data_IF_330919862866
#
_entry.id   IF_330919862866
#
_cell.length_a   1.000
_cell.length_b   1.000
_cell.length_c   1.000
_cell.angle_alpha   90.00
_cell.angle_beta   90.00
_cell.angle_gamma   90.00
#
_symmetry.space_group_name_H-M   'P 1'
#
loop_
_entity.id
_entity.type
_entity.pdbx_description
1 polymer ?
#
# COMPACT_ATOMS: atom_id res chain seq x y z
N UNK A 1 -9.16 54.58 -41.11
CA UNK A 1 -9.19 52.93 -40.54
C UNK A 1 -9.26 53.07 -38.99
N UNK A 2 -8.45 53.99 -37.93
CA UNK A 2 -8.76 54.15 -36.64
C UNK A 2 -10.08 54.54 -35.84
N UNK A 3 -10.86 55.50 -36.61
CA UNK A 3 -12.41 55.60 -36.40
C UNK A 3 -13.31 54.78 -36.30
N UNK A 4 -13.35 54.12 -37.92
CA UNK A 4 -13.99 52.80 -38.05
C UNK A 4 -13.71 51.46 -36.64
N UNK A 5 -13.10 50.98 -36.65
CA UNK A 5 -12.08 50.36 -35.41
C UNK A 5 -12.83 50.94 -34.10
N UNK A 6 -12.81 52.32 -34.14
CA UNK A 6 -13.59 52.54 -32.24
C UNK A 6 -14.94 52.24 -32.51
N UNK A 7 -15.79 52.76 -33.74
CA UNK A 7 -16.69 52.54 -33.35
C UNK A 7 -17.36 50.88 -33.48
N UNK A 8 -16.99 49.86 -34.64
CA UNK A 8 -17.32 48.57 -33.94
C UNK A 8 -16.65 48.46 -32.84
N UNK A 9 -15.52 48.78 -31.86
CA UNK A 9 -15.20 48.09 -30.42
C UNK A 9 -16.26 48.98 -29.37
N UNK A 10 -17.15 49.98 -29.75
CA UNK A 10 -17.48 50.46 -28.82
C UNK A 10 -18.80 49.80 -29.43
N UNK A 11 -19.50 49.55 -30.45
CA UNK A 11 -20.85 48.38 -30.37
C UNK A 11 -20.31 47.18 -29.96
N UNK A 12 -19.02 46.67 -29.51
CA UNK A 12 -18.71 45.10 -29.12
C UNK A 12 -19.13 45.63 -27.58
N UNK A 13 -18.62 46.50 -27.53
CA UNK A 13 -18.59 46.52 -25.78
C UNK A 13 -19.96 47.34 -24.84
N UNK A 14 -20.69 47.56 -26.12
CA UNK A 14 -22.48 47.85 -25.76
C UNK A 14 -23.13 46.59 -26.23
N UNK A 15 -22.57 45.37 -26.59
CA UNK A 15 -23.23 44.42 -26.66
C UNK A 15 -22.87 42.84 -25.51
N UNK A 16 -22.12 42.87 -24.71
CA UNK A 16 -21.43 42.67 -23.63
C UNK A 16 -22.37 43.11 -22.33
N UNK A 17 -22.82 44.50 -22.43
CA UNK A 17 -23.14 44.95 -21.24
C UNK A 17 -24.55 44.62 -20.79
N UNK A 18 -25.12 44.07 -21.03
CA UNK A 18 -26.65 43.57 -20.94
C UNK A 18 -26.61 42.21 -19.78
N UNK A 19 -26.51 42.29 -18.78
CA UNK A 19 -27.04 41.47 -17.75
C UNK A 19 -28.51 41.32 -18.39
N UNK A 20 -29.02 40.14 -19.23
CA UNK A 20 -30.56 39.65 -19.72
C UNK A 20 -30.99 39.22 -17.96
N UNK A 21 -31.20 40.48 -17.62
CA UNK A 21 -32.68 39.74 -16.52
C UNK A 21 -33.40 39.87 -17.68
N UNK A 22 -34.33 38.55 -17.66
CA UNK A 22 -34.96 38.08 -18.62
C UNK A 22 -36.32 38.70 -17.92
N UNK A 23 -36.79 39.58 -18.62
CA UNK A 23 -38.18 40.06 -18.35
C UNK A 23 -38.93 39.20 -19.36
N UNK A 24 -40.20 38.76 -18.60
CA UNK A 24 -41.46 37.97 -18.80
C UNK A 24 -41.76 38.77 -20.52
N UNK A 25 -41.68 38.29 -21.18
CA UNK A 25 -42.66 38.87 -22.72
C UNK A 25 -43.94 38.44 -22.26
N UNK A 26 -44.85 39.45 -22.98
CA UNK A 26 -46.51 40.07 -23.01
C UNK A 26 -47.48 38.33 -23.19
N UNK A 27 -46.80 37.67 -23.62
CA UNK A 27 -48.16 36.10 -23.69
C UNK A 27 -47.53 35.46 -22.33
N UNK A 28 -46.43 35.37 -22.04
CA UNK A 28 -46.02 34.88 -20.20
C UNK A 28 -46.81 35.70 -19.42
N UNK A 29 -46.86 37.70 -19.29
CA UNK A 29 -47.76 37.61 -18.90
C UNK A 29 -48.88 37.77 -18.33
N UNK A 30 -49.68 37.75 -19.78
CA UNK A 30 -51.36 37.61 -19.59
C UNK A 30 -51.47 35.88 -19.04
N UNK A 31 -50.61 34.74 -18.84
CA UNK A 31 -50.51 33.64 -18.62
C UNK A 31 -50.81 33.89 -17.11
N UNK A 32 -49.07 34.22 -16.93
CA UNK A 32 -49.19 33.94 -15.25
C UNK A 32 -50.54 34.93 -14.39
N UNK A 33 -51.23 36.22 -15.54
CA UNK A 33 -52.29 37.17 -14.60
C UNK A 33 -53.39 36.41 -14.62
N UNK A 34 -53.29 35.18 -15.42
CA UNK A 34 -54.48 34.00 -15.45
C UNK A 34 -54.00 33.08 -14.30
N UNK A 35 -53.62 32.55 -13.92
CA UNK A 35 -53.12 31.68 -13.31
C UNK A 35 -52.74 32.57 -11.97
N UNK A 36 -52.37 33.43 -11.89
CA UNK A 36 -53.07 34.09 -10.20
C UNK A 36 -54.48 34.10 -10.01
N UNK A 37 -55.31 34.75 -11.54
CA UNK A 37 -56.78 34.87 -10.93
C UNK A 37 -56.80 33.31 -10.48
N UNK A 38 -56.60 32.09 -10.76
CA UNK A 38 -57.40 30.79 -10.82
C UNK A 38 -56.43 30.41 -9.42
N UNK A 39 -55.62 30.96 -8.39
CA UNK A 39 -54.85 30.62 -7.05
C UNK A 39 -55.75 31.26 -5.80
N UNK A 40 -56.58 30.26 -5.10
CA UNK A 40 -57.18 30.87 -3.78
C UNK A 40 -55.72 30.86 -3.25
N UNK A 41 -56.87 31.75 -2.23
CA UNK A 41 -55.58 32.08 -0.99
C UNK A 41 -54.60 31.22 -0.44
N UNK A 42 -55.59 30.20 0.03
CA UNK A 42 -54.89 29.08 1.11
C UNK A 42 -53.93 28.10 -0.10
N UNK A 43 -53.98 28.30 -1.55
CA UNK A 43 -52.81 27.27 -2.23
C UNK A 43 -51.82 28.53 -2.20
N UNK A 44 -51.82 29.74 -2.14
CA UNK A 44 -50.92 30.74 -2.62
C UNK A 44 -50.40 30.78 -0.77
N UNK A 45 -50.75 30.97 -0.07
CA UNK A 45 -49.55 30.84 1.56
C UNK A 45 -49.21 29.29 1.34
N UNK A 46 -49.63 27.77 1.17
CA UNK A 46 -49.08 26.87 0.50
C UNK A 46 -47.72 26.88 0.15
N UNK A 47 -47.62 27.58 -0.88
CA UNK A 47 -46.68 28.04 -2.04
C UNK A 47 -46.02 28.72 -1.42
N UNK A 48 -46.47 29.73 -0.37
CA UNK A 48 -45.09 30.66 -0.05
C UNK A 48 -44.16 29.95 1.14
N UNK A 49 -45.01 28.63 1.95
CA UNK A 49 -44.38 28.14 2.91
C UNK A 49 -43.37 26.72 2.71
N UNK A 50 -44.06 26.30 0.89
CA UNK A 50 -43.36 25.37 0.42
C UNK A 50 -41.62 26.30 -0.34
N UNK A 51 -41.89 27.37 -0.84
CA UNK A 51 -40.79 28.18 -1.54
C UNK A 51 -39.73 28.43 0.06
N UNK A 52 -40.27 28.99 1.08
CA UNK A 52 -39.40 29.14 1.70
C UNK A 52 -39.10 27.74 2.32
N UNK A 53 -39.06 27.10 2.45
CA UNK A 53 -38.63 25.72 2.77
C UNK A 53 -37.66 25.07 2.18
N UNK A 54 -37.81 24.84 0.36
CA UNK A 54 -37.66 24.90 -0.85
C UNK A 54 -35.51 25.70 -0.40
N UNK A 55 -36.03 27.06 -0.26
CA UNK A 55 -35.28 27.92 0.08
C UNK A 55 -34.28 27.81 1.48
N UNK A 56 -35.03 26.90 2.44
CA UNK A 56 -33.81 26.37 3.60
C UNK A 56 -32.98 25.09 2.94
N UNK A 57 -33.75 24.41 2.68
CA UNK A 57 -33.20 22.99 1.78
C UNK A 57 -32.06 22.99 0.71
N UNK A 58 -32.16 24.15 0.16
CA UNK A 58 -30.88 24.91 -0.67
C UNK A 58 -29.98 25.43 -0.13
N UNK A 59 -30.46 26.24 1.02
CA UNK A 59 -28.83 26.82 1.85
C UNK A 59 -28.23 25.58 2.73
N UNK A 60 -29.09 24.52 3.25
CA UNK A 60 -28.64 23.62 3.94
C UNK A 60 -27.97 22.55 2.70
N UNK A 61 -28.29 22.18 1.29
CA UNK A 61 -27.17 21.62 0.44
C UNK A 61 -26.23 22.26 0.07
N UNK A 62 -26.31 23.71 0.06
CA UNK A 62 -25.19 24.23 0.09
C UNK A 62 -23.94 24.35 0.72
N UNK A 63 -24.31 24.54 2.02
CA UNK A 63 -23.56 24.21 3.30
C UNK A 63 -22.94 22.98 3.55
N UNK A 64 -23.58 21.56 3.16
CA UNK A 64 -23.44 20.33 2.72
C UNK A 64 -22.14 20.44 1.44
N UNK A 65 -22.70 20.69 0.62
CA UNK A 65 -21.35 20.82 -0.72
C UNK A 65 -20.05 21.19 -0.43
N UNK A 66 -20.19 22.52 0.14
CA UNK A 66 -18.97 23.24 0.73
C UNK A 66 -18.16 22.50 1.54
N UNK A 67 -19.12 21.49 2.54
CA UNK A 67 -18.39 20.53 3.83
C UNK A 67 -17.71 19.31 3.07
N UNK A 68 -18.54 19.28 1.55
CA UNK A 68 -17.83 18.12 1.03
C UNK A 68 -16.33 18.44 0.13
N UNK A 69 -16.49 19.91 -0.35
CA UNK A 69 -15.11 20.27 -0.75
C UNK A 69 -14.18 20.26 -0.05
N UNK A 70 -14.55 20.83 0.75
CA UNK A 70 -13.39 20.91 2.17
C UNK A 70 -12.49 19.74 2.87
N UNK A 71 -13.91 18.67 2.74
CA UNK A 71 -12.96 16.81 2.69
C UNK A 71 -12.38 16.64 1.33
N UNK A 72 -12.53 16.91 0.43
CA UNK A 72 -11.93 16.62 -1.25
C UNK A 72 -10.59 17.13 -1.29
N UNK A 73 -10.72 18.40 -0.91
CA UNK A 73 -9.21 19.07 -0.54
C UNK A 73 -8.27 18.54 0.49
N UNK A 74 -8.66 18.16 1.49
CA UNK A 74 -7.59 17.89 2.75
C UNK A 74 -7.60 16.25 2.59
N UNK A 75 -8.52 15.15 1.60
CA UNK A 75 -8.14 14.03 0.98
C UNK A 75 -7.01 14.00 -0.16
N UNK A 76 -7.46 14.89 -1.03
CA UNK A 76 -5.98 15.06 -1.46
C UNK A 76 -4.46 15.32 -1.40
N UNK A 77 -4.85 16.31 -0.30
CA UNK A 77 -3.72 16.93 0.71
C UNK A 77 -3.10 15.26 0.93
N UNK A 78 -3.69 14.73 1.67
CA UNK A 78 -3.82 13.17 2.59
C UNK A 78 -2.85 12.17 1.00
N UNK A 79 -3.36 12.26 -0.32
CA UNK A 79 -2.82 11.11 -1.58
C UNK A 79 -2.02 11.65 -1.74
N UNK A 80 -1.65 13.46 -1.75
CA UNK A 80 -0.30 13.73 -2.59
C UNK A 80 0.86 13.29 -1.18
N UNK A 81 0.13 13.75 -0.09
CA UNK A 81 1.81 12.70 1.03
C UNK A 81 2.01 11.10 1.11
N UNK A 82 0.64 10.67 0.93
CA UNK A 82 0.97 8.99 0.40
C UNK A 82 2.00 8.91 -0.85
N UNK A 83 1.48 9.26 -1.96
CA UNK A 83 1.77 9.78 -2.91
C UNK A 83 3.74 10.09 -2.81
N UNK A 84 4.30 11.21 -2.27
CA UNK A 84 5.40 11.32 -1.52
C UNK A 84 5.89 9.79 -0.61
N UNK A 85 5.35 9.03 0.10
CA UNK A 85 5.75 8.61 1.15
C UNK A 85 6.46 7.43 0.25
N UNK A 86 5.41 7.35 -0.79
CA UNK A 86 5.73 5.82 -1.61
C UNK A 86 6.57 5.83 -2.65
N UNK A 87 6.62 7.24 -3.08
CA UNK A 87 8.46 7.78 -3.58
C UNK A 87 9.74 7.62 -2.82
N UNK A 88 9.75 7.78 -1.95
CA UNK A 88 10.52 8.10 -0.87
C UNK A 88 11.17 6.18 -0.42
N UNK A 89 10.06 5.49 -0.19
CA UNK A 89 10.10 4.20 0.24
C UNK A 89 10.59 3.46 -0.83
N UNK A 90 9.89 3.50 -2.29
CA UNK A 90 10.65 3.20 -3.55
C UNK A 90 12.02 3.48 -4.00
N UNK A 91 12.79 4.29 -3.58
CA UNK A 91 13.46 5.15 -3.78
C UNK A 91 14.96 4.26 -2.81
N UNK A 92 14.35 4.33 -1.01
CA UNK A 92 15.29 3.93 -0.24
C UNK A 92 14.65 2.41 -0.65
N UNK A 93 14.33 1.30 -1.05
CA UNK A 93 14.60 0.21 -1.50
C UNK A 93 15.30 -0.14 -3.07
N UNK A 94 15.56 1.38 -3.61
CA UNK A 94 15.81 1.12 -4.51
C UNK A 94 17.70 0.89 -3.93
N UNK A 95 17.74 2.18 -2.63
CA UNK A 95 19.48 2.78 -2.53
C UNK A 95 19.60 1.04 -1.80
N UNK A 96 18.48 0.28 -1.10
CA UNK A 96 18.87 -0.55 -0.36
C UNK A 96 19.62 -1.88 -1.37
N UNK A 97 18.70 -1.98 -2.43
CA UNK A 97 19.11 -2.78 -3.20
C UNK A 97 20.47 -2.38 -4.02
N UNK A 98 20.56 -1.06 -4.34
CA UNK A 98 21.90 -0.50 -5.14
C UNK A 98 23.14 -0.49 -4.61
N UNK A 99 22.89 -0.40 -2.81
CA UNK A 99 24.05 -1.11 -2.21
C UNK A 99 23.74 -2.25 -2.28
N UNK A 100 25.22 -2.87 -2.74
CA UNK A 100 25.28 -4.30 -2.67
C UNK A 100 24.99 -4.90 -0.94
N UNK A 101 23.94 -5.37 -1.20
CA UNK A 101 23.67 -6.44 -0.62
C UNK A 101 24.69 -7.38 -1.19
N UNK A 102 25.51 -8.02 -0.95
CA UNK A 102 26.64 -8.82 -1.33
C UNK A 102 25.75 -10.40 -1.87
N UNK A 103 25.71 -9.43 -3.25
CA UNK A 103 25.00 -10.57 -4.12
C UNK A 103 24.80 -11.82 -3.34
N UNK A 104 23.84 -12.73 -2.72
CA UNK A 104 23.79 -13.74 -2.27
C UNK A 104 24.82 -14.98 -2.61
N UNK A 105 26.12 -15.23 -1.95
CA UNK A 105 27.05 -15.42 -2.67
C UNK A 105 26.50 -16.62 -3.31
N UNK A 106 26.41 -16.66 -4.59
CA UNK A 106 25.40 -17.54 -5.52
C UNK A 106 26.11 -18.57 -4.76
N UNK A 107 24.72 -19.21 -3.75
CA UNK A 107 25.03 -19.93 -2.61
C UNK A 107 26.10 -21.40 -2.73
N UNK A 108 27.09 -20.30 -1.80
CA UNK A 108 28.60 -21.33 -1.82
C UNK A 108 28.42 -22.31 -0.38
N UNK A 109 27.44 -23.10 -1.74
CA UNK A 109 26.96 -24.66 -1.17
C UNK A 109 27.97 -25.34 -0.97
N UNK A 110 29.20 -25.48 -0.65
CA UNK A 110 30.27 -26.55 -0.30
C UNK A 110 31.76 -25.85 0.48
N UNK A 111 31.32 -24.75 0.84
CA UNK A 111 32.59 -24.20 1.96
C UNK A 111 32.28 -22.82 2.95
N UNK A 112 30.97 -23.35 3.67
CA UNK A 112 31.03 -22.85 5.16
C UNK A 112 31.77 -23.73 6.24
N UNK A 113 32.67 -22.98 6.48
CA UNK A 113 33.71 -23.12 7.82
C UNK A 113 32.50 -23.36 8.92
N UNK A 114 31.87 -24.63 9.26
CA UNK A 114 30.93 -24.58 10.10
C UNK A 114 31.69 -24.20 11.73
N UNK A 115 33.32 -24.52 12.12
CA UNK A 115 33.55 -24.09 13.16
C UNK A 115 33.77 -22.70 13.63
N UNK A 116 33.28 -21.97 12.72
CA UNK A 116 34.18 -20.11 12.98
C UNK A 116 32.59 -19.43 12.66
N UNK A 117 32.71 -19.10 13.86
CA UNK A 117 31.07 -17.79 13.79
C UNK A 117 29.61 -18.60 13.85
N UNK A 118 28.51 -17.62 13.74
CA UNK A 118 27.51 -18.37 13.83
C UNK A 118 26.66 -18.69 12.44
N UNK A 119 26.27 -20.51 12.66
CA UNK A 119 26.15 -20.81 11.16
C UNK A 119 24.71 -21.67 11.73
N UNK A 120 23.87 -21.80 10.89
CA UNK A 120 22.19 -21.53 11.04
C UNK A 120 22.21 -23.14 9.47
N UNK A 121 21.87 -24.81 10.16
CA UNK A 121 21.33 -25.06 9.66
C UNK A 121 19.88 -25.61 9.40
N UNK A 122 19.50 -26.34 8.22
CA UNK A 122 18.06 -26.35 8.59
C UNK A 122 17.82 -28.17 8.97
N UNK A 123 17.12 -28.27 10.22
CA UNK A 123 17.11 -30.08 10.36
C UNK A 123 15.96 -30.19 9.65
N UNK A 124 15.67 -31.55 8.96
CA UNK A 124 14.77 -32.52 8.51
C UNK A 124 13.97 -33.37 9.14
N UNK A 125 14.84 -34.06 9.84
CA UNK A 125 14.69 -35.02 10.51
C UNK A 125 15.26 -35.54 11.47
N UNK A 126 14.90 -36.52 12.49
CA UNK A 126 15.81 -37.31 13.66
C UNK A 126 15.56 -38.60 13.26
N UNK A 127 15.88 -39.57 13.27
CA UNK A 127 15.88 -41.54 13.09
C UNK A 127 16.36 -41.84 14.06
N UNK A 128 15.76 -42.99 14.22
CA UNK A 128 16.41 -44.07 14.98
C UNK A 128 17.59 -44.68 14.95
N UNK A 129 16.90 -45.67 13.37
CA UNK A 129 17.20 -46.81 13.20
C UNK A 129 17.37 -46.33 11.10
N UNK A 130 17.58 -45.44 10.60
CA UNK A 130 18.29 -44.94 9.48
C UNK A 130 19.32 -44.44 9.59
N UNK A 131 20.06 -44.89 8.65
CA UNK A 131 21.67 -44.58 8.40
C UNK A 131 21.53 -44.03 6.95
N UNK A 132 21.36 -43.19 6.79
CA UNK A 132 21.71 -42.27 5.45
C UNK A 132 23.31 -42.19 5.30
N UNK A 133 24.12 -42.03 5.77
CA UNK A 133 25.76 -42.11 5.86
C UNK A 133 25.95 -42.21 3.97
N UNK A 134 25.38 -43.28 3.58
CA UNK A 134 25.82 -43.75 2.39
C UNK A 134 25.76 -42.51 1.22
N UNK A 135 23.98 -41.85 1.71
CA UNK A 135 23.75 -40.35 0.86
C UNK A 135 24.08 -38.98 1.21
N UNK A 136 24.69 -39.13 2.71
CA UNK A 136 25.62 -38.08 3.19
C UNK A 136 26.74 -37.58 2.53
N UNK A 137 27.59 -38.86 2.24
CA UNK A 137 29.02 -38.83 1.96
C UNK A 137 29.26 -37.66 0.89
N UNK A 138 28.36 -37.83 -0.17
CA UNK A 138 28.77 -37.10 -1.51
C UNK A 138 27.80 -35.83 -1.65
N UNK A 139 26.71 -35.56 -0.93
CA UNK A 139 25.72 -34.56 -0.58
C UNK A 139 26.66 -32.87 0.46
N UNK A 140 27.26 -32.06 -0.74
CA UNK A 140 28.29 -30.94 0.01
C UNK A 140 26.95 -30.36 1.06
N UNK A 141 25.80 -30.45 0.64
CA UNK A 141 24.67 -29.84 1.29
C UNK A 141 24.11 -30.15 2.71
N UNK A 142 24.45 -31.62 2.53
CA UNK A 142 23.81 -32.53 3.62
C UNK A 142 24.63 -33.07 4.57
N UNK A 143 24.27 -32.79 6.06
CA UNK A 143 24.81 -33.57 7.01
C UNK A 143 23.91 -34.31 8.07
N UNK A 144 24.95 -35.31 8.42
CA UNK A 144 24.33 -36.18 9.51
C UNK A 144 25.13 -36.39 10.78
N UNK A 145 24.64 -36.03 11.83
CA UNK A 145 25.22 -36.04 13.47
C UNK A 145 24.23 -37.13 14.05
N UNK A 146 25.10 -37.98 14.43
CA UNK A 146 24.74 -38.89 15.36
C UNK A 146 25.33 -38.88 16.70
N UNK A 147 23.84 -38.70 17.62
CA UNK A 147 24.19 -38.75 18.79
C UNK A 147 23.58 -39.88 19.74
N UNK A 148 24.41 -41.21 18.97
CA UNK A 148 23.95 -42.02 19.74
C UNK A 148 22.91 -42.79 19.52
N UNK A 149 21.61 -42.39 19.91
CA UNK A 149 20.43 -42.97 19.79
C UNK A 149 19.43 -42.48 18.56
N UNK A 150 20.01 -41.23 17.97
CA UNK A 150 19.75 -40.83 16.86
C UNK A 150 20.28 -40.08 15.56
N UNK A 151 19.77 -40.47 14.47
CA UNK A 151 20.57 -39.63 13.27
C UNK A 151 20.27 -38.45 12.89
N UNK A 152 20.45 -37.48 13.41
CA UNK A 152 19.66 -35.97 12.83
C UNK A 152 20.18 -35.78 11.56
N UNK A 153 19.46 -35.34 10.77
CA UNK A 153 19.67 -34.63 9.53
C UNK A 153 19.23 -33.40 9.31
N UNK A 154 20.28 -32.66 8.75
CA UNK A 154 20.29 -31.25 8.22
C UNK A 154 20.89 -31.39 7.14
N UNK A 155 20.04 -29.95 6.36
CA UNK A 155 20.24 -29.52 4.77
C UNK A 155 20.38 -27.98 4.81
N UNK A 156 21.70 -27.96 3.87
CA UNK A 156 21.90 -26.43 3.49
C UNK A 156 22.73 -26.31 5.45
N UNK A 157 23.98 -25.01 5.44
CA UNK A 157 24.21 -24.58 5.68
C UNK A 157 24.45 -22.77 5.62
N UNK A 158 23.79 -21.59 6.26
CA UNK A 158 23.69 -20.59 5.83
C UNK A 158 24.24 -19.29 6.99
N UNK A 159 24.60 -18.18 6.98
CA UNK A 159 25.58 -17.45 8.01
C UNK A 159 24.52 -16.38 8.30
N UNK A 160 23.23 -16.38 7.27
CA UNK A 160 22.12 -15.42 7.72
C UNK A 160 21.07 -16.74 8.15
N UNK A 161 20.05 -15.86 9.40
CA UNK A 161 18.72 -16.72 9.68
C UNK A 161 17.57 -16.42 8.59
N UNK A 162 17.06 -15.33 8.25
CA UNK A 162 16.44 -15.06 6.89
C UNK A 162 16.58 -16.14 5.56
N UNK A 163 18.15 -16.34 5.55
CA UNK A 163 18.43 -17.17 4.14
C UNK A 163 17.19 -18.45 4.77
N UNK A 164 17.82 -19.34 5.71
CA UNK A 164 17.60 -20.21 6.46
C UNK A 164 15.86 -20.51 6.84
N UNK A 165 15.73 -19.49 7.18
CA UNK A 165 14.24 -19.55 6.83
C UNK A 165 13.31 -19.46 5.53
N UNK A 166 13.53 -18.78 4.59
CA UNK A 166 13.30 -19.22 3.67
C UNK A 166 13.52 -20.31 3.11
N UNK A 167 14.46 -21.20 2.97
CA UNK A 167 14.96 -22.46 3.09
C UNK A 167 14.09 -23.11 3.55
N UNK A 168 13.95 -22.77 5.04
CA UNK A 168 12.78 -24.03 5.67
C UNK A 168 11.44 -23.97 5.10
N UNK A 169 11.41 -22.55 4.68
CA UNK A 169 9.57 -22.48 3.86
C UNK A 169 9.95 -23.64 2.27
N UNK A 170 10.86 -23.45 1.64
CA UNK A 170 10.87 -24.39 0.33
C UNK A 170 10.76 -25.33 0.68
N UNK A 171 11.60 -26.09 1.59
CA UNK A 171 11.70 -27.59 1.76
C UNK A 171 10.46 -27.91 2.49
N UNK A 172 9.44 -27.24 3.35
CA UNK A 172 7.98 -27.09 3.77
C UNK A 172 7.07 -27.19 2.90
N UNK A 173 7.05 -26.44 1.80
CA UNK A 173 6.45 -27.23 0.70
C UNK A 173 6.22 -27.51 -0.37
N UNK A 174 8.18 -28.40 -0.33
CA UNK A 174 8.03 -29.72 -0.99
C UNK A 174 8.09 -31.09 -0.20
N UNK A 175 7.11 -30.54 0.83
CA UNK A 175 6.26 -31.83 1.75
C UNK A 175 7.31 -31.98 3.16
N UNK A 176 8.54 -31.62 3.47
CA UNK A 176 9.26 -31.79 5.00
C UNK A 176 8.31 -30.74 5.61
N UNK A 177 7.47 -31.46 6.24
CA UNK A 177 6.74 -30.53 6.98
C UNK A 177 6.99 -30.03 8.37
N UNK A 178 8.28 -31.19 8.55
CA UNK A 178 8.65 -30.93 10.11
C UNK A 178 9.87 -30.34 10.47
N UNK A 179 10.80 -29.55 8.56
CA UNK A 179 11.48 -28.76 8.96
C UNK A 179 11.50 -27.62 9.90
N UNK A 180 12.98 -27.39 10.67
CA UNK A 180 13.40 -26.55 11.52
C UNK A 180 14.93 -25.78 11.57
N UNK A 181 15.21 -24.93 11.81
CA UNK A 181 16.51 -24.16 11.54
C UNK A 181 17.00 -24.41 13.19
N UNK A 182 18.05 -25.02 13.26
CA UNK A 182 19.19 -24.87 14.62
C UNK A 182 20.41 -24.53 14.06
N UNK A 183 20.96 -23.78 15.54
CA UNK A 183 22.05 -22.87 15.04
C UNK A 183 22.98 -23.30 16.14
N UNK A 184 24.62 -23.51 15.21
CA UNK A 184 25.88 -23.58 15.53
C UNK A 184 26.17 -22.38 15.89
N UNK A 185 27.38 -21.97 16.81
CA UNK A 185 28.58 -21.17 17.40
C UNK A 185 29.50 -21.72 17.79
N UNK A 186 30.34 -21.79 16.56
CA UNK A 186 31.62 -22.45 16.30
C UNK A 186 31.64 -23.88 16.51
N UNK A 187 31.26 -24.37 16.07
CA UNK A 187 30.78 -26.40 15.98
C UNK A 187 29.85 -26.42 16.81
N UNK A 188 29.51 -25.55 17.78
CA UNK A 188 28.60 -26.21 19.08
C UNK A 188 27.04 -25.69 18.61
N UNK A 189 26.43 -26.27 19.16
CA UNK A 189 25.11 -26.36 18.93
C UNK A 189 24.46 -25.18 20.07
N UNK A 190 23.69 -23.88 19.92
CA UNK A 190 23.06 -23.16 20.66
C UNK A 190 22.07 -22.44 20.46
N UNK A 191 21.66 -22.09 21.54
CA UNK A 191 19.96 -21.81 21.32
C UNK A 191 20.09 -20.94 20.22
N UNK A 192 18.47 -20.80 19.17
CA UNK A 192 18.95 -19.85 18.22
C UNK A 192 18.74 -18.03 18.69
N UNK A 193 17.74 -18.28 19.84
CA UNK A 193 17.40 -16.88 20.80
C UNK A 193 19.01 -15.82 21.15
N UNK A 194 19.96 -17.12 21.89
CA UNK A 194 21.08 -16.96 22.17
C UNK A 194 22.06 -16.56 21.12
N UNK A 195 21.94 -16.39 20.05
CA UNK A 195 22.41 -16.34 18.96
C UNK A 195 22.12 -15.15 17.94
N UNK A 196 20.57 -14.57 17.97
CA UNK A 196 20.20 -13.55 17.75
C UNK A 196 19.98 -12.35 18.56
N UNK A 197 20.71 -12.32 20.34
CA UNK A 197 20.97 -11.27 20.87
C UNK A 197 22.21 -11.43 20.88
N UNK A 198 23.40 -11.79 20.34
CA UNK A 198 25.01 -11.76 19.79
C UNK A 198 24.71 -10.51 18.99
N UNK A 199 23.84 -11.23 17.74
CA UNK A 199 24.16 -10.40 16.26
C UNK A 199 23.39 -9.13 16.69
N UNK A 200 22.45 -8.66 17.68
CA UNK A 200 22.12 -7.44 17.46
C UNK A 200 23.06 -6.28 18.42
N UNK A 201 24.04 -6.77 18.96
CA UNK A 201 24.58 -6.07 20.08
C UNK A 201 26.23 -6.49 20.02
N UNK A 202 26.36 -6.41 18.41
CA UNK A 202 27.65 -5.87 17.46
C UNK A 202 28.34 -4.81 16.47
#
# INVERSE_FOLDING_TARGET
MKRFVTVIVLIFFAAVGFEATAQMSKKEKKEWKKRIKALEPEQYKTLIEENKSLKSQVASLKNELAGVDDKIADKDDQIASYQTQVAKLRDELAEANSKPAAKPAAAQQGNINENVGVVFKVQIGAYSNKDLSKYGKNAKNFAQESDGKLNKFTVGAFRDYWEADTFKKYLREMGVKDAFIVSYKDGKRVDIKEVLEGVTKS
#
